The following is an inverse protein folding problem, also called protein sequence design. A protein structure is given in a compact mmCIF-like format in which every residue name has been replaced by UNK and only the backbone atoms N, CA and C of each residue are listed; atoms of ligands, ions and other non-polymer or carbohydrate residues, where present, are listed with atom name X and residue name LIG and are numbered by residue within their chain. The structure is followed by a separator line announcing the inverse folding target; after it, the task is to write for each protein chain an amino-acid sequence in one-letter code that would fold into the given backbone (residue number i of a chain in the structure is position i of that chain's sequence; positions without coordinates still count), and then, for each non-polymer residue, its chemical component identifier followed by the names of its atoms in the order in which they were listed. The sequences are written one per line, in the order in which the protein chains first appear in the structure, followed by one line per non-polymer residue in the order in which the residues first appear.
data_IF_598060876061
#
_entry.id   IF_598060876061
#
_cell.length_a   1.000
_cell.length_b   1.000
_cell.length_c   1.000
_cell.angle_alpha   90.00
_cell.angle_beta   90.00
_cell.angle_gamma   90.00
#
_symmetry.space_group_name_H-M   'P 1'
#
loop_
_entity.id
_entity.type
_entity.pdbx_description
1 polymer ?
#
# COMPACT_ATOMS: atom_id res chain seq x y z
N UNK A 1 -28.34 5.81 10.54
CA UNK A 1 -27.51 6.77 10.92
C UNK A 1 -26.22 7.15 10.12
N UNK A 2 -25.90 8.05 9.33
CA UNK A 2 -24.97 8.43 8.59
C UNK A 2 -23.54 9.17 8.95
N UNK A 3 -22.43 8.66 8.54
CA UNK A 3 -21.08 9.42 9.19
C UNK A 3 -21.44 10.89 9.50
N UNK A 4 -22.30 11.68 7.99
CA UNK A 4 -22.18 13.01 8.14
C UNK A 4 -23.06 13.53 9.51
N UNK A 5 -24.36 12.51 9.88
CA UNK A 5 -25.27 13.00 11.52
C UNK A 5 -24.04 12.74 11.85
N UNK A 6 -23.51 11.71 13.01
CA UNK A 6 -22.25 11.78 13.87
C UNK A 6 -21.60 13.01 13.65
N UNK A 7 -21.13 13.04 12.68
CA UNK A 7 -19.88 14.08 12.53
C UNK A 7 -20.75 15.62 12.82
N UNK A 8 -21.90 16.19 12.38
CA UNK A 8 -22.37 17.14 12.75
C UNK A 8 -23.16 17.21 14.19
N UNK A 9 -23.13 15.93 14.71
CA UNK A 9 -23.44 16.04 16.20
C UNK A 9 -22.32 16.36 17.14
N UNK A 10 -21.10 15.15 16.96
CA UNK A 10 -20.00 15.63 18.07
C UNK A 10 -19.42 16.75 17.63
N UNK A 11 -19.43 17.61 16.60
CA UNK A 11 -19.63 19.10 16.27
C UNK A 11 -20.38 20.01 16.85
N UNK A 12 -21.73 19.99 17.08
CA UNK A 12 -22.59 20.20 17.79
C UNK A 12 -22.42 20.69 19.63
N UNK A 13 -21.72 19.15 19.84
CA UNK A 13 -21.04 18.62 21.32
C UNK A 13 -19.84 19.74 21.72
N UNK A 14 -18.84 19.80 20.90
CA UNK A 14 -17.71 20.18 20.80
C UNK A 14 -18.02 21.81 21.04
N UNK A 15 -18.67 22.02 20.05
CA UNK A 15 -19.06 23.59 20.42
C UNK A 15 -19.53 23.78 21.49
N UNK A 16 -20.98 23.40 21.70
CA UNK A 16 -21.56 23.69 23.48
C UNK A 16 -20.57 23.58 24.64
N UNK A 17 -19.56 22.59 24.74
CA UNK A 17 -18.36 22.42 25.41
C UNK A 17 -17.44 23.04 25.49
N UNK A 18 -17.29 23.89 24.52
CA UNK A 18 -15.62 24.73 24.30
C UNK A 18 -14.45 23.69 23.88
N UNK A 19 -14.51 22.17 23.87
CA UNK A 19 -13.90 21.79 24.13
C UNK A 19 -14.11 20.54 22.75
N UNK A 20 -12.92 20.08 22.52
CA UNK A 20 -12.31 19.33 21.01
C UNK A 20 -12.49 17.67 21.75
N UNK A 21 -12.67 17.61 23.16
CA UNK A 21 -13.13 15.97 23.58
C UNK A 21 -14.11 15.20 23.09
N UNK A 22 -15.46 15.63 22.71
CA UNK A 22 -16.09 14.89 21.74
C UNK A 22 -15.59 14.42 20.53
N UNK A 23 -14.76 15.44 19.72
CA UNK A 23 -14.12 14.92 18.79
C UNK A 23 -12.96 13.90 18.40
N UNK A 24 -12.23 13.56 19.74
CA UNK A 24 -11.10 12.63 19.77
C UNK A 24 -11.06 11.42 18.95
N UNK A 25 -12.03 10.74 19.75
CA UNK A 25 -12.65 9.58 18.45
C UNK A 25 -12.39 9.68 17.36
N UNK A 26 -12.97 10.70 16.90
CA UNK A 26 -13.12 10.69 15.53
C UNK A 26 -11.91 10.66 14.90
N UNK A 27 -10.66 11.48 15.41
CA UNK A 27 -9.64 11.73 14.99
C UNK A 27 -8.52 10.81 15.21
N UNK A 28 -9.08 9.84 16.32
CA UNK A 28 -7.90 8.61 16.57
C UNK A 28 -8.53 7.42 15.29
N UNK A 29 -9.54 7.65 15.27
CA UNK A 29 -10.29 6.34 14.02
C UNK A 29 -9.48 6.91 12.59
N UNK A 30 -9.34 7.85 12.70
CA UNK A 30 -9.19 8.72 11.23
C UNK A 30 -7.31 8.76 10.92
N UNK A 31 -6.78 8.98 12.12
CA UNK A 31 -5.22 8.46 12.30
C UNK A 31 -4.73 6.87 12.32
N UNK A 32 -6.07 6.13 12.05
CA UNK A 32 -5.90 4.97 12.71
C UNK A 32 -6.28 3.95 10.83
N UNK A 33 -6.98 4.75 10.28
CA UNK A 33 -7.18 4.78 9.20
C UNK A 33 -6.02 5.23 8.12
N UNK A 34 -5.66 5.97 8.27
CA UNK A 34 -4.40 6.57 7.36
C UNK A 34 -3.73 6.14 7.45
N UNK A 35 -2.74 5.35 8.73
CA UNK A 35 -1.70 4.63 9.41
C UNK A 35 -2.08 3.21 8.48
N UNK A 36 -3.44 2.96 8.14
CA UNK A 36 -3.52 1.55 7.76
C UNK A 36 -3.68 1.84 6.00
N UNK A 37 -3.80 2.75 5.48
CA UNK A 37 -3.65 2.76 3.94
C UNK A 37 -2.27 3.29 4.13
N UNK A 38 -1.02 3.86 4.50
CA UNK A 38 -0.07 3.61 4.57
C UNK A 38 0.96 3.12 4.87
N UNK A 39 0.52 2.22 5.14
CA UNK A 39 1.03 0.56 5.31
C UNK A 39 0.79 -0.57 3.99
N UNK A 40 -0.64 -0.52 3.68
CA UNK A 40 -0.53 -1.12 2.76
C UNK A 40 -0.08 -0.74 1.31
N UNK A 41 -0.10 1.11 1.07
CA UNK A 41 0.79 1.42 -0.11
C UNK A 41 1.94 1.12 0.31
N UNK A 42 2.67 0.89 1.34
CA UNK A 42 4.13 0.41 1.40
C UNK A 42 4.23 -1.60 1.06
N UNK A 43 2.90 -1.60 1.25
CA UNK A 43 3.21 -3.25 0.78
C UNK A 43 2.99 -3.64 -0.22
N UNK A 44 1.86 -2.54 -1.28
CA UNK A 44 1.86 -2.83 -2.54
C UNK A 44 3.45 -2.23 -3.78
N UNK A 45 3.52 -1.66 -3.06
CA UNK A 45 5.00 -0.67 -3.66
C UNK A 45 6.00 -1.64 -3.75
N UNK A 46 6.21 -2.64 -2.41
CA UNK A 46 7.04 -4.03 -2.05
C UNK A 46 6.63 -5.03 -3.05
N UNK A 47 5.19 -5.16 -3.32
CA UNK A 47 4.31 -6.06 -4.20
C UNK A 47 5.67 -5.94 -5.41
N UNK A 48 5.36 -4.77 -6.19
CA UNK A 48 5.05 -4.04 -7.51
C UNK A 48 6.86 -4.84 -7.71
N UNK A 49 7.57 -4.32 -6.79
CA UNK A 49 9.02 -3.89 -7.03
C UNK A 49 9.21 -5.27 -6.82
N UNK A 50 8.88 -6.48 -6.44
CA UNK A 50 9.35 -7.87 -6.74
C UNK A 50 8.80 -8.13 -8.37
N UNK A 51 7.57 -8.12 -8.34
CA UNK A 51 6.96 -8.08 -9.64
C UNK A 51 7.73 -7.92 -10.71
N UNK A 52 8.59 -6.74 -10.75
CA UNK A 52 9.60 -6.28 -11.85
C UNK A 52 10.10 -7.10 -11.36
N UNK A 53 10.88 -7.41 -10.60
CA UNK A 53 11.87 -8.67 -10.49
C UNK A 53 11.69 -9.80 -10.88
N UNK A 54 10.57 -10.19 -10.99
CA UNK A 54 10.58 -11.38 -11.43
C UNK A 54 10.42 -11.50 -13.11
N UNK A 55 9.90 -10.09 -13.60
CA UNK A 55 9.74 -10.10 -14.31
C UNK A 55 11.21 -10.12 -15.65
N UNK A 56 11.87 -9.65 -14.94
CA UNK A 56 13.64 -9.58 -15.16
C UNK A 56 14.21 -10.50 -15.68
N UNK A 57 13.85 -11.76 -14.02
CA UNK A 57 14.69 -12.37 -14.09
C UNK A 57 13.56 -14.00 -15.18
N UNK A 58 12.46 -13.60 -15.61
CA UNK A 58 11.72 -14.45 -16.20
C UNK A 58 12.04 -14.11 -18.35
N UNK A 59 12.45 -12.85 -18.20
CA UNK A 59 13.01 -12.23 -19.34
C UNK A 59 14.40 -13.07 -19.33
N UNK A 60 15.42 -12.90 -18.55
CA UNK A 60 16.25 -13.75 -18.69
C UNK A 60 16.70 -15.09 -18.59
N UNK A 61 15.79 -15.44 -18.30
CA UNK A 61 15.54 -17.52 -18.48
C UNK A 61 15.35 -17.82 -20.05
N UNK A 62 14.10 -16.71 -20.72
CA UNK A 62 14.12 -16.90 -21.73
C UNK A 62 14.89 -16.68 -22.50
N UNK A 63 15.84 -15.71 -22.70
CA UNK A 63 16.97 -15.31 -23.59
C UNK A 63 17.92 -16.50 -23.46
N UNK A 64 17.84 -17.57 -22.21
CA UNK A 64 19.19 -18.29 -21.67
C UNK A 64 18.51 -19.54 -22.45
N UNK A 65 17.14 -19.84 -22.63
CA UNK A 65 16.43 -20.79 -23.15
C UNK A 65 16.41 -20.64 -24.62
N UNK A 66 16.61 -19.45 -25.15
CA UNK A 66 16.52 -19.30 -26.63
C UNK A 66 17.84 -19.20 -27.33
N UNK A 67 18.77 -18.89 -26.45
CA UNK A 67 20.19 -19.06 -26.84
C UNK A 67 20.87 -20.22 -27.15
N UNK A 68 20.34 -21.58 -27.12
CA UNK A 68 20.00 -22.91 -27.57
C UNK A 68 21.48 -23.74 -26.40
N UNK A 69 22.24 -24.93 -26.80
CA UNK A 69 22.79 -25.65 -25.76
C UNK A 69 24.31 -24.79 -26.34
N UNK A 70 24.98 -23.89 -25.70
CA UNK A 70 26.60 -23.94 -26.46
C UNK A 70 27.29 -24.75 -27.13
N UNK A 71 27.24 -24.82 -28.13
CA UNK A 71 28.27 -25.64 -28.84
C UNK A 71 29.91 -25.73 -27.60
N UNK A 72 30.28 -26.50 -26.90
CA UNK A 72 31.18 -26.84 -26.44
C UNK A 72 32.44 -27.18 -27.35
N UNK A 73 32.23 -27.41 -28.53
CA UNK A 73 32.76 -27.61 -29.65
C UNK A 73 33.58 -26.11 -30.14
N UNK A 74 33.70 -25.48 -29.77
CA UNK A 74 34.32 -23.85 -30.07
C UNK A 74 35.37 -23.85 -28.86
N UNK A 75 35.75 -24.37 -27.58
CA UNK A 75 37.23 -23.97 -26.60
C UNK A 75 37.86 -24.81 -26.93
N UNK A 76 38.20 -25.52 -28.29
CA UNK A 76 39.78 -26.52 -28.86
C UNK A 76 40.27 -25.86 -29.52
#
# INVERSE_FOLDING_TARGET
MTLREALDGALEEALQRQSFAPLEHLFGAEEAAMAACERLAAALAAAEQRCVLLRVALAHERDLAASGPIAWNRLH
#
